data_IF_351874502657
#
_entry.id   IF_351874502657
#
_cell.length_a   1.000
_cell.length_b   1.000
_cell.length_c   1.000
_cell.angle_alpha   90.00
_cell.angle_beta   90.00
_cell.angle_gamma   90.00
#
_symmetry.space_group_name_H-M   'P 1'
#
loop_
_entity.id
_entity.type
_entity.pdbx_description
1 polymer ?
#
# COMPACT_ATOMS: atom_id res chain seq x y z
N UNK A 1 0.58 5.02 16.55
CA UNK A 1 2.32 4.46 17.22
C UNK A 1 3.19 5.91 17.09
N UNK A 2 2.82 7.14 16.32
CA UNK A 2 3.41 8.33 16.54
C UNK A 2 3.22 8.65 17.65
N UNK A 3 1.47 9.12 17.93
CA UNK A 3 1.18 9.99 18.86
C UNK A 3 1.34 9.55 20.61
N UNK A 4 2.32 8.15 20.45
CA UNK A 4 2.21 7.72 22.08
C UNK A 4 3.60 8.17 21.92
N UNK A 5 4.25 8.29 20.98
CA UNK A 5 5.94 8.35 21.22
C UNK A 5 6.49 9.78 21.23
N UNK A 6 5.38 10.66 21.15
CA UNK A 6 5.98 12.07 21.37
C UNK A 6 7.00 12.53 19.89
N UNK A 7 6.96 11.77 19.12
CA UNK A 7 7.30 12.09 17.94
C UNK A 7 6.79 13.12 17.07
N UNK A 8 7.58 14.32 16.54
CA UNK A 8 6.87 14.99 15.78
C UNK A 8 6.71 14.35 14.24
N UNK A 9 5.97 14.33 13.72
CA UNK A 9 5.47 14.17 12.29
C UNK A 9 5.18 14.95 10.99
N UNK A 10 6.04 14.62 10.34
CA UNK A 10 5.72 15.72 8.94
C UNK A 10 5.53 15.18 7.37
N UNK A 11 4.27 15.06 7.09
CA UNK A 11 3.66 14.14 5.84
C UNK A 11 3.98 15.21 4.42
N UNK A 12 4.15 14.14 3.54
CA UNK A 12 4.71 15.39 2.39
C UNK A 12 5.81 15.43 1.97
N UNK A 13 7.01 15.29 2.92
CA UNK A 13 8.10 15.14 2.97
C UNK A 13 9.14 13.66 2.23
N UNK A 14 9.05 13.91 1.23
CA UNK A 14 9.84 13.17 0.38
C UNK A 14 10.88 13.44 0.06
N UNK A 15 12.16 12.50 0.91
CA UNK A 15 13.24 12.43 1.06
C UNK A 15 13.86 11.94 -0.20
N UNK A 16 15.05 12.73 -0.51
CA UNK A 16 15.50 12.28 -2.11
C UNK A 16 16.74 12.19 -2.18
N UNK A 17 18.07 12.58 -1.15
CA UNK A 17 19.31 12.86 -0.83
C UNK A 17 19.29 12.92 0.76
N UNK A 18 20.16 12.14 1.02
CA UNK A 18 21.37 11.86 2.41
C UNK A 18 22.78 12.54 2.29
N UNK A 19 23.25 13.10 2.85
CA UNK A 19 24.07 13.51 2.83
C UNK A 19 25.19 13.96 4.07
N UNK A 20 26.58 13.57 3.98
CA UNK A 20 27.40 13.92 5.84
C UNK A 20 27.87 15.50 4.83
N UNK A 21 27.53 16.11 6.27
CA UNK A 21 27.83 17.88 6.17
C UNK A 21 28.06 18.31 7.71
N UNK A 22 29.59 18.81 7.24
CA UNK A 22 29.78 19.04 9.18
C UNK A 22 29.35 18.25 10.63
N UNK A 23 29.81 16.96 10.04
CA UNK A 23 29.65 15.83 11.16
C UNK A 23 28.34 15.60 11.84
N UNK A 24 27.12 15.90 10.80
CA UNK A 24 25.67 15.68 10.77
C UNK A 24 25.08 15.53 9.62
N UNK A 25 24.00 14.59 9.41
CA UNK A 25 23.17 14.01 8.59
C UNK A 25 22.41 15.30 7.33
N UNK A 26 23.08 15.56 6.77
CA UNK A 26 22.16 16.74 5.40
C UNK A 26 20.91 16.00 4.44
N UNK A 27 19.61 15.80 5.19
CA UNK A 27 18.04 15.42 4.94
C UNK A 27 17.77 16.28 3.39
N UNK A 28 18.04 15.97 2.45
CA UNK A 28 17.17 16.70 1.37
C UNK A 28 16.15 16.42 0.79
N UNK A 29 14.83 17.37 0.60
CA UNK A 29 13.22 16.93 -0.07
C UNK A 29 13.37 17.07 -1.49
N UNK A 30 12.17 16.35 -1.80
CA UNK A 30 11.82 16.91 -3.37
C UNK A 30 11.66 18.23 -2.70
N UNK A 31 11.32 19.08 -2.26
CA UNK A 31 10.51 19.76 -2.08
C UNK A 31 10.93 20.64 -0.72
N UNK A 32 11.46 21.90 -0.34
CA UNK A 32 11.74 22.96 0.62
C UNK A 32 13.12 22.85 1.02
N UNK A 33 13.60 23.10 2.41
CA UNK A 33 14.44 22.79 2.69
C UNK A 33 15.68 22.09 3.14
N UNK A 34 16.57 21.52 3.13
CA UNK A 34 17.30 20.00 3.91
C UNK A 34 17.18 20.44 5.31
N UNK A 35 17.21 19.49 5.79
CA UNK A 35 17.09 19.40 7.70
C UNK A 35 18.40 18.39 7.92
N UNK A 36 19.31 19.27 9.00
CA UNK A 36 19.96 18.19 10.06
C UNK A 36 19.49 17.39 10.74
N UNK A 37 20.42 16.36 11.49
CA UNK A 37 20.17 15.21 12.15
C UNK A 37 21.30 14.79 12.48
N UNK A 38 21.38 14.20 13.79
CA UNK A 38 22.70 13.35 14.16
C UNK A 38 22.64 12.10 13.99
N UNK A 39 21.11 11.60 13.87
CA UNK A 39 20.58 9.85 13.19
C UNK A 39 19.86 9.88 12.08
N UNK A 40 19.84 9.32 11.51
CA UNK A 40 18.55 8.76 10.60
C UNK A 40 18.65 7.50 10.43
N UNK A 41 17.13 7.12 10.30
CA UNK A 41 16.79 5.85 10.35
C UNK A 41 15.50 5.43 9.11
N UNK A 42 16.10 4.46 8.14
CA UNK A 42 15.46 4.60 7.27
C UNK A 42 14.40 2.96 7.30
N UNK A 43 13.30 3.40 6.83
CA UNK A 43 11.88 1.78 7.09
C UNK A 43 11.04 1.84 6.18
N UNK A 44 11.61 2.56 4.77
CA UNK A 44 10.42 1.76 3.06
C UNK A 44 11.16 1.32 2.51
N UNK A 45 10.74 0.24 1.76
CA UNK A 45 10.93 -0.62 0.99
C UNK A 45 12.13 -0.62 -0.09
N UNK A 46 12.66 -1.43 0.32
CA UNK A 46 14.51 -1.37 0.18
C UNK A 46 15.35 -1.14 -1.42
N UNK A 47 13.91 -0.99 -2.83
CA UNK A 47 14.52 -0.72 -3.89
C UNK A 47 14.05 1.01 -3.64
N UNK A 48 13.63 1.60 -2.65
CA UNK A 48 13.07 3.21 -2.27
C UNK A 48 14.56 3.24 -1.63
N UNK A 49 15.62 2.52 -0.89
CA UNK A 49 16.50 2.86 -0.24
C UNK A 49 17.70 3.49 -1.19
N UNK A 50 17.93 2.71 -2.03
CA UNK A 50 18.58 1.89 -3.28
C UNK A 50 18.60 3.19 -4.38
N UNK A 51 17.75 3.74 -4.28
CA UNK A 51 16.82 5.06 -5.27
C UNK A 51 17.62 6.53 -4.83
N UNK A 52 17.72 6.35 -3.27
CA UNK A 52 18.04 7.71 -2.82
C UNK A 52 19.92 8.27 -3.09
N UNK A 53 20.21 9.36 -3.22
CA UNK A 53 21.02 10.13 -3.97
C UNK A 53 22.02 10.67 -2.53
N UNK A 54 23.33 10.86 -2.86
CA UNK A 54 23.94 11.39 -2.00
C UNK A 54 25.27 10.90 -1.28
N UNK A 55 25.57 11.17 -0.19
CA UNK A 55 26.90 10.34 0.23
C UNK A 55 26.36 8.66 0.45
N UNK A 56 24.53 8.56 1.66
CA UNK A 56 24.42 7.70 1.42
C UNK A 56 24.48 6.24 0.75
N UNK A 57 24.30 6.70 -0.95
CA UNK A 57 24.56 5.84 -1.68
C UNK A 57 26.41 5.20 -1.90
N UNK A 58 27.48 5.56 -1.39
CA UNK A 58 28.73 5.20 -0.89
C UNK A 58 28.92 4.72 0.15
N UNK A 59 28.11 5.19 1.20
CA UNK A 59 28.13 4.18 2.58
C UNK A 59 27.56 2.77 2.31
N UNK A 60 26.86 2.60 1.47
CA UNK A 60 26.38 1.09 0.76
C UNK A 60 27.19 0.32 0.45
N UNK A 61 28.53 -0.70 1.21
CA UNK A 61 29.77 -1.46 0.44
C UNK A 61 28.81 -2.72 -0.68
N UNK A 62 29.77 -2.59 -1.60
CA UNK A 62 28.95 -3.68 -2.47
C UNK A 62 28.44 -5.33 -2.30
N UNK A 63 28.93 -5.50 -1.38
CA UNK A 63 28.36 -6.64 -0.53
C UNK A 63 27.14 -6.26 0.08
N UNK A 64 27.01 -5.77 0.57
CA UNK A 64 25.79 -4.95 1.43
C UNK A 64 24.42 -4.82 -0.03
N UNK A 65 25.59 -3.98 -0.98
CA UNK A 65 24.33 -3.82 -2.30
C UNK A 65 23.71 -4.84 -2.58
N UNK A 66 24.49 -6.18 -3.00
CA UNK A 66 24.02 -7.36 -3.50
C UNK A 66 22.93 -7.39 -2.70
N UNK A 67 23.24 -7.74 -1.11
CA UNK A 67 21.91 -8.05 -0.53
C UNK A 67 21.02 -7.98 -0.73
N UNK A 68 20.70 -5.83 -0.42
CA UNK A 68 19.76 -5.24 -0.64
C UNK A 68 18.96 -5.15 -2.54
N UNK A 69 19.96 -5.48 -3.21
CA UNK A 69 19.04 -5.57 -4.49
C UNK A 69 18.59 -7.30 -4.71
N UNK A 70 19.04 -8.12 -3.59
CA UNK A 70 18.57 -9.78 -3.89
C UNK A 70 16.89 -9.58 -3.40
N UNK A 71 16.63 -8.14 -2.78
CA UNK A 71 14.92 -8.44 -1.39
C UNK A 71 14.01 -7.80 -2.62
N UNK A 72 13.14 -8.72 -3.09
CA UNK A 72 12.05 -9.10 -3.33
C UNK A 72 10.98 -8.67 -3.32
N UNK A 73 9.72 -8.08 -3.71
CA UNK A 73 8.38 -7.68 -3.46
C UNK A 73 7.80 -8.34 -4.36
N UNK A 74 6.43 -9.03 -3.48
CA UNK A 74 5.54 -8.94 -4.64
C UNK A 74 4.60 -8.18 -4.87
N UNK A 75 3.61 -7.46 -5.59
CA UNK A 75 2.82 -6.41 -5.97
C UNK A 75 1.47 -7.18 -6.21
N UNK A 76 0.69 -6.18 -5.41
CA UNK A 76 -0.83 -6.40 -5.47
C UNK A 76 -1.65 -5.00 -5.55
N UNK A 77 -2.81 -5.10 -6.10
CA UNK A 77 -4.03 -3.93 -6.16
C UNK A 77 -4.79 -4.29 -5.22
N UNK A 78 -5.59 -3.38 -4.62
CA UNK A 78 -6.76 -3.62 -3.42
C UNK A 78 -7.57 -2.49 -3.71
N UNK A 79 -8.93 -2.88 -3.99
CA UNK A 79 -9.99 -2.14 -3.87
C UNK A 79 -10.67 -2.23 -2.59
N UNK A 80 -11.28 -1.18 -2.32
CA UNK A 80 -11.95 -0.82 -1.26
C UNK A 80 -13.60 -0.18 -1.50
N UNK A 81 -14.35 -0.80 -1.18
CA UNK A 81 -15.82 -0.28 -1.69
C UNK A 81 -16.10 -0.09 -0.49
N UNK A 82 -16.92 1.17 -0.64
CA UNK A 82 -17.88 2.07 0.19
C UNK A 82 -19.13 1.64 -0.43
N UNK A 83 -20.26 1.10 0.86
CA UNK A 83 -21.73 1.09 0.14
C UNK A 83 -22.82 2.30 0.97
N UNK A 84 -23.60 2.98 1.08
CA UNK A 84 -24.59 3.89 1.96
C UNK A 84 -24.84 3.15 2.82
N UNK A 85 -25.80 3.98 3.78
CA UNK A 85 -26.59 3.30 4.96
C UNK A 85 -27.32 2.75 4.75
N UNK A 86 -27.64 1.88 5.60
CA UNK A 86 -29.02 0.56 5.55
C UNK A 86 -28.22 -0.27 4.14
N UNK A 87 -27.59 -0.34 3.48
CA UNK A 87 -27.25 -1.38 2.56
C UNK A 87 -27.21 -2.59 3.29
N UNK A 88 -27.67 -3.51 3.15
CA UNK A 88 -27.13 -4.93 4.01
C UNK A 88 -26.24 -6.12 2.48
N UNK A 89 -25.40 -6.47 2.98
CA UNK A 89 -24.46 -7.47 1.89
C UNK A 89 -24.64 -8.81 2.44
N UNK A 90 -25.43 -8.94 1.87
CA UNK A 90 -26.21 -10.43 2.22
C UNK A 90 -24.90 -11.85 1.73
N UNK A 91 -24.06 -12.08 2.34
CA UNK A 91 -22.59 -12.68 2.34
C UNK A 91 -22.68 -13.50 3.89
N UNK A 92 -22.13 -14.49 4.00
CA UNK A 92 -22.40 -15.02 5.24
C UNK A 92 -21.21 -15.24 6.09
N UNK A 93 -20.16 -14.43 5.26
CA UNK A 93 -18.64 -14.69 6.11
C UNK A 93 -18.14 -13.12 5.75
N UNK A 94 -17.30 -12.38 6.99
CA UNK A 94 -16.61 -11.49 7.47
C UNK A 94 -15.14 -11.51 6.13
N UNK A 95 -14.68 -12.44 5.87
CA UNK A 95 -14.10 -12.66 5.00
C UNK A 95 -13.65 -14.19 4.47
N UNK A 96 -13.36 -13.98 3.62
CA UNK A 96 -13.32 -15.09 2.32
C UNK A 96 -11.86 -15.01 1.41
N UNK A 97 -10.79 -16.02 1.52
CA UNK A 97 -10.20 -16.83 0.40
C UNK A 97 -10.45 -17.23 -0.46
N UNK A 98 -10.22 -17.16 -1.22
CA UNK A 98 -10.13 -17.75 -2.86
C UNK A 98 -9.16 -17.82 -3.52
N UNK A 99 -8.79 -19.20 -3.67
CA UNK A 99 -7.52 -19.97 -3.79
C UNK A 99 -7.61 -20.66 -5.03
N UNK A 100 -9.08 -20.74 -5.63
CA UNK A 100 -8.86 -21.15 -7.39
C UNK A 100 -9.06 -20.08 -8.33
N UNK A 101 -9.22 -18.93 -7.45
CA UNK A 101 -9.64 -17.54 -8.71
C UNK A 101 -8.30 -16.52 -9.00
N UNK A 102 -8.16 -16.53 -10.22
CA UNK A 102 -6.79 -16.23 -10.94
C UNK A 102 -6.28 -15.37 -10.45
N UNK A 103 -7.65 -13.94 -10.54
CA UNK A 103 -7.43 -12.68 -10.06
C UNK A 103 -7.51 -12.30 -8.54
N UNK A 104 -7.98 -12.60 -7.89
CA UNK A 104 -8.74 -12.22 -6.42
C UNK A 104 -8.20 -13.23 -5.25
N UNK A 105 -7.22 -12.62 -4.37
CA UNK A 105 -6.95 -14.05 -3.32
C UNK A 105 -7.74 -13.68 -2.30
N UNK A 106 -8.23 -12.16 -2.09
CA UNK A 106 -9.45 -12.09 -0.65
C UNK A 106 -10.44 -11.04 -0.54
N UNK A 107 -11.45 -11.53 -0.03
CA UNK A 107 -12.05 -10.48 0.07
C UNK A 107 -12.95 -10.25 1.69
N UNK A 108 -12.68 -9.02 2.11
CA UNK A 108 -13.31 -8.81 3.46
C UNK A 108 -14.64 -7.56 3.51
N UNK A 109 -15.38 -8.19 4.42
CA UNK A 109 -16.35 -7.05 4.80
C UNK A 109 -15.88 -6.65 6.00
N UNK A 110 -15.29 -5.45 5.72
CA UNK A 110 -14.31 -4.94 6.84
C UNK A 110 -14.80 -3.95 7.95
N UNK A 111 -15.96 -3.90 7.33
CA UNK A 111 -17.15 -3.31 8.46
C UNK A 111 -17.29 -4.31 9.59
N UNK A 112 -17.65 -5.52 9.60
CA UNK A 112 -17.95 -6.66 9.90
C UNK A 112 -16.85 -7.67 10.90
N UNK A 113 -15.70 -7.41 9.81
CA UNK A 113 -14.31 -7.57 10.77
C UNK A 113 -13.99 -6.99 12.22
N UNK A 114 -14.28 -6.14 12.29
CA UNK A 114 -14.17 -4.63 12.64
C UNK A 114 -14.91 -5.10 14.41
N UNK A 115 -15.95 -5.67 13.73
CA UNK A 115 -17.01 -5.50 14.76
C UNK A 115 -17.84 -4.17 14.85
N UNK A 116 -17.68 -3.61 13.77
CA UNK A 116 -18.23 -2.09 13.35
C UNK A 116 -19.19 -1.93 12.58
N UNK A 117 -20.35 -3.01 12.29
CA UNK A 117 -21.45 -2.86 11.08
C UNK A 117 -22.65 -2.20 12.47
N UNK A 118 -23.10 -1.14 11.29
CA UNK A 118 -24.13 -0.05 11.75
C UNK A 118 -25.01 0.14 10.90
N UNK A 119 -26.29 0.14 11.16
CA UNK A 119 -27.31 0.85 10.10
C UNK A 119 -27.22 2.23 9.56
N UNK A 120 -26.09 3.01 10.23
CA UNK A 120 -25.99 4.61 9.96
C UNK A 120 -24.78 4.67 9.26
N UNK A 121 -24.16 3.77 9.18
CA UNK A 121 -22.99 3.76 8.61
C UNK A 121 -22.79 2.71 7.50
N UNK A 122 -22.80 2.50 6.36
CA UNK A 122 -22.77 1.33 5.03
C UNK A 122 -21.72 0.88 5.32
N UNK A 123 -22.06 -0.40 4.91
CA UNK A 123 -20.91 -1.66 5.28
C UNK A 123 -19.49 -1.31 4.35
N UNK A 124 -18.40 -1.10 4.22
CA UNK A 124 -16.43 -1.30 3.49
C UNK A 124 -16.36 -2.63 3.03
N UNK A 125 -15.89 -3.12 1.87
CA UNK A 125 -15.64 -4.24 1.66
C UNK A 125 -14.22 -4.18 1.35
N UNK A 126 -13.29 -5.06 1.32
CA UNK A 126 -11.87 -4.55 0.82
C UNK A 126 -11.62 -5.79 -0.11
N UNK A 127 -11.22 -6.02 -1.13
CA UNK A 127 -10.43 -6.50 -2.25
C UNK A 127 -9.23 -6.39 -2.18
N UNK A 128 -8.32 -7.68 -2.47
CA UNK A 128 -7.14 -8.01 -2.66
C UNK A 128 -6.86 -9.14 -3.77
N UNK A 129 -5.80 -8.11 -4.71
CA UNK A 129 -5.97 -9.47 -6.04
C UNK A 129 -4.85 -10.86 -5.53
N UNK A 130 -4.33 -11.28 -6.75
CA UNK A 130 -3.24 -11.92 -6.33
C UNK A 130 -1.94 -11.30 -6.78
N UNK A 131 -0.77 -12.15 -6.35
CA UNK A 131 0.04 -11.53 -6.76
C UNK A 131 0.38 -11.33 -8.58
N UNK A 132 0.08 -12.75 -8.84
CA UNK A 132 0.12 -12.78 -10.52
C UNK A 132 -0.53 -11.84 -11.38
N UNK A 133 -1.85 -11.41 -10.87
CA UNK A 133 -2.47 -10.69 -11.64
C UNK A 133 -1.94 -8.98 -11.03
N UNK A 134 -1.26 -9.02 -10.32
CA UNK A 134 -1.18 -7.34 -9.48
C UNK A 134 0.58 -7.10 -10.38
N UNK A 135 1.42 -8.52 -10.67
CA UNK A 135 2.79 -8.05 -11.10
C UNK A 135 2.43 -8.00 -12.87
N UNK A 136 1.44 -8.53 -13.35
CA UNK A 136 0.80 -8.36 -15.02
C UNK A 136 -0.03 -7.03 -15.38
N UNK A 137 -0.23 -6.41 -14.02
CA UNK A 137 -0.95 -4.81 -14.04
C UNK A 137 -0.29 -3.96 -13.46
N UNK A 138 1.26 -4.09 -13.10
CA UNK A 138 1.78 -3.16 -12.74
C UNK A 138 1.95 -2.15 -13.02
N UNK A 139 2.23 -1.89 -14.42
CA UNK A 139 2.26 -0.85 -15.05
C UNK A 139 1.05 -0.16 -15.67
N UNK A 140 0.15 -0.80 -15.61
CA UNK A 140 -1.15 -0.41 -16.52
C UNK A 140 -1.84 0.21 -15.58
N UNK A 141 -2.58 1.55 -16.05
CA UNK A 141 -3.67 2.48 -15.56
C UNK A 141 -4.06 1.91 -14.11
N UNK A 142 -4.88 2.95 -13.25
CA UNK A 142 -5.37 1.90 -12.01
C UNK A 142 -6.48 2.17 -12.32
N UNK A 143 -6.82 2.99 -13.00
CA UNK A 143 -8.67 3.41 -13.88
C UNK A 143 -9.06 1.94 -14.30
N UNK A 144 -8.12 1.59 -15.35
CA UNK A 144 -8.40 0.39 -16.17
C UNK A 144 -8.64 -0.85 -15.37
N UNK A 145 -7.48 -1.09 -14.44
CA UNK A 145 -7.19 -2.12 -13.22
C UNK A 145 -8.34 -2.16 -12.64
N UNK A 146 -8.96 -1.20 -12.22
CA UNK A 146 -9.87 -1.10 -11.33
C UNK A 146 -11.53 -1.42 -12.06
N UNK A 147 -11.19 -1.16 -13.32
CA UNK A 147 -12.76 -1.44 -13.73
C UNK A 147 -12.55 -2.97 -14.01
N UNK A 148 -11.31 -3.99 -14.45
CA UNK A 148 -11.69 -5.36 -14.37
C UNK A 148 -11.54 -5.98 -13.29
N UNK A 149 -10.99 -5.11 -12.29
CA UNK A 149 -11.23 -6.04 -11.04
C UNK A 149 -13.10 -6.23 -10.68
N UNK A 150 -13.24 -4.85 -10.56
CA UNK A 150 -14.71 -4.84 -10.31
C UNK A 150 -15.64 -5.41 -11.39
N UNK A 151 -15.38 -5.42 -12.11
CA UNK A 151 -16.32 -6.46 -13.45
C UNK A 151 -16.10 -7.94 -12.65
N UNK A 152 -14.80 -8.22 -12.56
CA UNK A 152 -14.85 -9.81 -12.35
C UNK A 152 -15.29 -9.84 -11.03
N UNK A 153 -15.37 -9.28 -9.62
CA UNK A 153 -16.21 -9.37 -8.78
C UNK A 153 -17.32 -9.53 -8.65
N UNK A 154 -17.82 -8.78 -9.44
CA UNK A 154 -19.99 -8.34 -9.66
C UNK A 154 -19.73 -9.97 -10.06
N UNK A 155 -19.22 -10.38 -11.12
CA UNK A 155 -19.55 -12.48 -11.33
C UNK A 155 -19.03 -12.88 -10.15
N UNK A 156 -18.10 -12.76 -9.69
CA UNK A 156 -18.24 -13.76 -8.42
C UNK A 156 -18.90 -13.74 -7.27
N UNK A 157 -19.38 -12.55 -6.68
CA UNK A 157 -20.09 -12.24 -5.64
C UNK A 157 -21.23 -11.04 -6.14
N UNK A 158 -21.94 -11.26 -6.76
CA UNK A 158 -23.17 -10.33 -6.87
C UNK A 158 -23.54 -9.66 -6.00
N UNK A 159 -23.62 -9.92 -4.99
CA UNK A 159 -24.08 -9.23 -3.49
C UNK A 159 -23.30 -7.92 -3.34
N UNK A 160 -21.96 -7.84 -3.63
CA UNK A 160 -20.92 -6.47 -3.45
C UNK A 160 -20.95 -5.52 -4.91
N UNK A 161 -22.05 -5.87 -5.78
CA UNK A 161 -22.13 -5.01 -7.05
C UNK A 161 -22.74 -3.69 -6.60
N UNK A 162 -22.66 -2.71 -7.10
CA UNK A 162 -22.76 -1.04 -6.71
C UNK A 162 -22.43 -0.71 -5.62
N UNK A 163 -21.95 -0.23 -5.53
CA UNK A 163 -20.76 0.65 -4.89
C UNK A 163 -21.35 2.15 -4.65
N UNK A 164 -20.80 2.69 -3.45
CA UNK A 164 -21.47 4.13 -3.64
C UNK A 164 -20.09 5.11 -3.98
N UNK A 165 -18.84 4.40 -3.57
CA UNK A 165 -17.91 4.83 -3.85
C UNK A 165 -16.40 3.82 -3.49
N UNK A 166 -15.31 3.94 -4.46
CA UNK A 166 -14.62 3.14 -4.67
C UNK A 166 -12.99 3.75 -4.74
N UNK A 167 -12.06 3.19 -3.55
CA UNK A 167 -11.20 3.32 -3.94
C UNK A 167 -10.02 2.41 -4.24
N UNK A 168 -9.44 2.63 -5.23
CA UNK A 168 -8.50 1.43 -5.79
C UNK A 168 -6.79 1.91 -5.40
N UNK A 169 -5.88 1.20 -5.07
CA UNK A 169 -4.36 1.39 -4.71
C UNK A 169 -4.07 0.38 -5.20
N UNK A 170 -2.80 0.88 -5.86
CA UNK A 170 -1.72 -0.20 -6.19
C UNK A 170 -0.60 -0.43 -5.03
N UNK A 171 -0.14 -1.86 -4.62
CA UNK A 171 1.06 -1.78 -3.76
C UNK A 171 2.00 -2.38 -4.63
N UNK A 172 2.83 -1.55 -5.14
CA UNK A 172 4.02 -1.80 -5.86
C UNK A 172 4.99 -2.69 -4.91
N UNK A 173 5.38 -2.50 -3.75
CA UNK A 173 5.72 -3.22 -3.01
C UNK A 173 5.06 -3.77 -1.65
N UNK A 174 4.65 -4.88 -2.13
CA UNK A 174 3.41 -5.49 -1.22
C UNK A 174 4.12 -6.32 0.12
N UNK A 175 4.53 -7.28 -0.46
CA UNK A 175 4.76 -8.54 1.22
C UNK A 175 6.56 -8.82 0.18
N UNK A 176 7.65 -8.83 0.84
CA UNK A 176 9.28 -9.54 0.37
C UNK A 176 8.74 -10.96 0.81
#
# INVERSE_FOLDING_TARGET
FSSHAGAEVFYERHVTAISLRGGQWEVSRKMGPAEHFDIVILTMPVPQILQLQGDIANLIQESQRQQLEAVSYSSRYALALFYEAGRELQVPWAGRYLSSDPWLRFICIDSRKRGAESPEVGPSVVVHTTVTFGSQHLESDPAEVQQLILSHLEKLVPALANPASIKCHKWRYSQV
#
